data_IF_496095902652
#
_entry.id   IF_496095902652
#
_cell.length_a   1.000
_cell.length_b   1.000
_cell.length_c   1.000
_cell.angle_alpha   90.00
_cell.angle_beta   90.00
_cell.angle_gamma   90.00
#
_symmetry.space_group_name_H-M   'P 1'
#
loop_
_entity.id
_entity.type
_entity.pdbx_description
1 polymer ?
#
# COMPACT_ATOMS: atom_id res chain seq x y z
N UNK A 1 -13.29 13.53 13.18
CA UNK A 1 -12.24 12.00 12.12
C UNK A 1 -10.67 13.14 12.00
N UNK A 2 -9.81 12.27 12.57
CA UNK A 2 -8.55 12.69 12.60
C UNK A 2 -7.66 12.00 11.13
N UNK A 3 -7.01 12.69 10.82
CA UNK A 3 -5.80 12.46 9.26
C UNK A 3 -4.48 12.73 9.05
N UNK A 4 -3.68 12.26 8.39
CA UNK A 4 -2.27 12.77 8.57
C UNK A 4 -2.14 12.18 6.73
N UNK A 5 -0.92 12.23 6.47
CA UNK A 5 -0.64 12.63 5.25
C UNK A 5 0.95 12.33 5.31
N UNK A 6 1.18 10.30 5.34
CA UNK A 6 2.55 10.18 5.18
C UNK A 6 3.36 10.41 3.26
N UNK A 7 4.64 10.64 3.46
CA UNK A 7 4.97 11.06 2.04
C UNK A 7 6.09 9.78 2.38
N UNK A 8 6.10 9.26 1.16
CA UNK A 8 6.63 7.61 1.01
C UNK A 8 7.57 7.46 0.13
N UNK A 9 8.66 6.98 -0.06
CA UNK A 9 10.01 6.99 -0.96
C UNK A 9 9.85 5.25 -1.84
N UNK A 10 9.46 5.50 -2.76
CA UNK A 10 9.13 3.89 -3.86
C UNK A 10 10.37 3.46 -4.15
N UNK A 11 11.40 4.39 -4.47
CA UNK A 11 12.44 4.15 -5.63
C UNK A 11 13.30 3.19 -5.26
N UNK A 12 13.36 2.42 -4.03
CA UNK A 12 14.40 1.89 -4.20
C UNK A 12 13.76 0.15 -3.54
N UNK A 13 12.62 0.50 -3.13
CA UNK A 13 11.65 -0.45 -2.66
C UNK A 13 10.42 -0.77 -3.21
N UNK A 14 10.03 -1.71 -4.03
CA UNK A 14 8.75 -1.82 -4.68
C UNK A 14 7.34 -2.23 -3.76
N UNK A 15 7.66 -2.71 -2.51
CA UNK A 15 6.78 -3.20 -1.58
C UNK A 15 7.38 -2.35 -0.21
N UNK A 16 6.89 -1.37 0.28
CA UNK A 16 6.98 -0.44 1.64
C UNK A 16 6.54 -1.28 3.21
N UNK A 17 7.31 -1.27 4.01
CA UNK A 17 6.12 -1.69 5.40
C UNK A 17 5.92 -0.56 6.07
N UNK A 18 4.52 -0.29 6.05
CA UNK A 18 4.15 1.48 6.59
C UNK A 18 3.34 0.63 8.12
N UNK A 19 3.98 -0.58 8.43
CA UNK A 19 3.28 -0.69 10.01
C UNK A 19 3.51 -0.21 10.54
N UNK A 20 4.57 -0.27 10.94
CA UNK A 20 5.29 1.22 12.35
C UNK A 20 4.77 2.48 12.68
N UNK A 21 4.44 2.97 11.09
CA UNK A 21 3.84 4.04 10.75
C UNK A 21 2.29 4.24 11.29
N UNK A 22 1.95 3.43 10.58
CA UNK A 22 0.39 3.05 10.66
C UNK A 22 0.38 3.07 12.48
N UNK A 23 0.66 2.19 13.27
CA UNK A 23 1.09 2.20 14.98
C UNK A 23 1.38 3.63 15.50
N UNK A 24 2.00 3.94 15.30
CA UNK A 24 2.59 5.60 15.59
C UNK A 24 1.06 6.24 15.41
N UNK A 25 0.61 6.22 14.18
CA UNK A 25 -0.79 7.35 14.17
C UNK A 25 -1.91 6.75 15.07
N UNK A 26 -1.68 5.63 15.45
CA UNK A 26 -3.11 5.21 15.87
C UNK A 26 -2.95 5.22 17.72
N UNK A 27 -1.78 4.78 17.87
CA UNK A 27 -1.10 4.91 19.40
C UNK A 27 -2.26 5.91 20.32
N UNK A 28 -1.82 7.27 20.09
CA UNK A 28 -2.55 7.95 20.94
C UNK A 28 -4.21 8.58 20.86
N UNK A 29 -4.67 7.38 20.27
CA UNK A 29 -6.21 7.33 19.77
C UNK A 29 -7.34 6.76 20.30
N UNK A 30 -6.86 5.66 20.94
CA UNK A 30 -7.73 4.81 21.52
C UNK A 30 -8.52 3.41 20.56
N UNK A 31 -9.89 3.32 20.57
CA UNK A 31 -10.54 2.43 19.97
C UNK A 31 -11.27 3.04 18.80
N UNK A 32 -11.39 2.45 17.76
CA UNK A 32 -11.60 2.79 15.99
C UNK A 32 -11.48 1.89 15.38
N UNK A 33 -11.27 2.74 14.07
CA UNK A 33 -11.24 1.98 12.81
C UNK A 33 -9.92 3.25 12.44
N UNK A 34 -9.27 2.66 11.76
CA UNK A 34 -7.56 3.26 11.03
C UNK A 34 -7.74 3.03 9.26
N UNK A 35 -8.00 3.71 8.64
CA UNK A 35 -8.01 4.06 6.94
C UNK A 35 -6.65 4.11 6.39
N UNK A 36 -5.82 3.43 5.92
CA UNK A 36 -4.93 3.48 4.72
C UNK A 36 -5.28 4.04 3.54
N UNK A 37 -5.11 4.81 2.87
CA UNK A 37 -5.62 5.28 1.23
C UNK A 37 -4.29 5.63 0.84
N UNK A 38 -4.25 5.36 -0.75
CA UNK A 38 -3.11 5.07 -1.38
C UNK A 38 -3.44 6.61 -2.61
N UNK A 39 -3.89 7.46 -2.40
CA UNK A 39 -4.30 8.66 -3.62
C UNK A 39 -3.53 8.64 -4.62
N UNK A 40 -3.47 7.31 -5.44
CA UNK A 40 -2.55 7.21 -6.31
C UNK A 40 -2.96 6.50 -7.85
N UNK A 41 -3.37 6.56 -8.53
CA UNK A 41 -3.27 5.98 -9.95
C UNK A 41 -2.64 4.70 -10.48
N UNK A 42 -1.10 4.24 -9.81
CA UNK A 42 -0.88 3.29 -9.88
C UNK A 42 0.23 2.84 -8.83
N UNK A 43 -0.57 2.35 -7.55
CA UNK A 43 -0.07 1.94 -6.18
C UNK A 43 -1.33 1.61 -5.88
N UNK A 44 -1.02 0.36 -4.57
CA UNK A 44 -2.09 0.26 -3.57
C UNK A 44 -1.51 0.02 -2.33
N UNK A 45 -2.29 -0.50 -1.55
CA UNK A 45 -1.93 -1.12 -0.08
C UNK A 45 -2.51 -2.51 -0.27
N UNK A 46 -1.82 -3.31 0.99
CA UNK A 46 -1.85 -4.63 1.09
C UNK A 46 -1.47 -5.06 2.73
N UNK A 47 -2.28 -5.87 3.12
CA UNK A 47 -2.02 -6.88 3.97
C UNK A 47 -1.28 -8.17 3.74
N UNK A 48 0.12 -8.68 4.14
CA UNK A 48 0.85 -9.43 3.82
C UNK A 48 1.68 -9.33 4.87
N UNK A 49 2.24 -10.91 5.00
CA UNK A 49 3.52 -11.14 5.73
C UNK A 49 4.48 -10.71 4.91
N UNK A 50 6.02 -10.24 5.57
CA UNK A 50 6.84 -9.41 4.93
C UNK A 50 8.11 -10.27 5.50
N UNK A 51 9.09 -10.21 4.94
CA UNK A 51 10.83 -10.78 5.61
C UNK A 51 10.49 -12.12 5.42
N UNK A 52 9.69 -12.90 5.09
CA UNK A 52 9.78 -14.71 4.78
C UNK A 52 9.85 -14.79 2.82
N UNK A 53 9.62 -14.34 2.30
CA UNK A 53 9.82 -14.24 0.84
C UNK A 53 8.15 -13.53 -0.22
N UNK A 54 6.99 -14.03 0.43
CA UNK A 54 5.82 -13.32 0.71
C UNK A 54 5.40 -12.63 -0.14
N UNK A 55 6.63 -11.44 -0.11
CA UNK A 55 6.74 -9.63 -0.43
C UNK A 55 7.59 -9.96 -1.68
N UNK A 56 9.04 -10.52 -1.95
CA UNK A 56 9.07 -10.94 -3.54
C UNK A 56 7.96 -11.86 -4.33
N UNK A 57 7.68 -12.93 -3.65
CA UNK A 57 6.46 -13.71 -4.61
C UNK A 57 5.30 -13.01 -4.97
N UNK A 58 4.79 -11.78 -4.23
CA UNK A 58 3.94 -11.19 -4.70
C UNK A 58 4.18 -9.84 -5.64
N UNK A 59 5.18 -10.09 -5.91
CA UNK A 59 5.96 -8.97 -6.98
C UNK A 59 5.80 -9.97 -8.13
N UNK A 60 6.53 -10.97 -7.92
CA UNK A 60 6.42 -12.08 -9.14
C UNK A 60 5.09 -12.82 -9.75
N UNK A 61 4.22 -12.67 -8.46
CA UNK A 61 2.80 -13.44 -8.97
C UNK A 61 2.18 -11.57 -9.67
N UNK A 62 2.65 -10.53 -9.50
CA UNK A 62 1.62 -9.18 -9.68
C UNK A 62 2.47 -9.06 -11.42
N UNK A 63 3.58 -9.60 -11.44
CA UNK A 63 3.94 -9.25 -13.22
C UNK A 63 3.93 -10.37 -13.80
N UNK A 64 3.32 -11.60 -13.58
CA UNK A 64 2.73 -12.84 -14.18
C UNK A 64 1.71 -12.31 -14.84
N UNK A 65 0.24 -11.67 -13.72
CA UNK A 65 -0.81 -11.06 -13.37
C UNK A 65 -0.67 -10.02 -14.69
N UNK A 66 -0.30 -9.34 -14.59
CA UNK A 66 -0.01 -7.91 -15.00
C UNK A 66 1.56 -7.72 -16.08
N UNK A 67 1.58 -8.37 -16.95
CA UNK A 67 2.77 -8.30 -17.96
C UNK A 67 3.29 -7.00 -17.90
N UNK A 68 4.55 -6.59 -18.11
CA UNK A 68 5.06 -5.46 -18.02
C UNK A 68 5.47 -4.95 -19.61
N UNK A 69 4.07 -5.06 -20.51
CA UNK A 69 4.41 -5.29 -22.03
C UNK A 69 3.52 -4.10 -22.40
N UNK A 70 3.75 -3.85 -23.87
CA UNK A 70 2.54 -2.76 -24.92
C UNK A 70 1.41 -3.53 -24.84
N UNK A 71 0.78 -3.91 -24.63
CA UNK A 71 -0.33 -4.87 -24.78
C UNK A 71 -1.73 -3.97 -24.35
N UNK A 72 -1.21 -2.69 -23.18
CA UNK A 72 -2.03 -2.35 -23.20
C UNK A 72 -2.51 -0.67 -23.51
N UNK A 73 -4.33 -0.77 -23.86
CA UNK A 73 -4.62 0.64 -24.11
C UNK A 73 -3.75 1.60 -23.62
N UNK A 74 -3.63 1.80 -22.47
CA UNK A 74 -2.67 3.31 -21.81
C UNK A 74 -1.63 2.52 -21.78
N UNK A 75 -1.24 3.58 -23.13
CA UNK A 75 0.66 3.02 -23.55
C UNK A 75 1.56 4.33 -23.33
N UNK A 76 0.87 4.74 -22.53
CA UNK A 76 2.55 6.28 -22.52
C UNK A 76 3.15 5.87 -20.71
N UNK A 77 4.04 6.65 -20.77
CA UNK A 77 5.17 6.95 -20.09
C UNK A 77 6.50 5.50 -20.14
N UNK A 78 6.90 5.09 -18.81
CA UNK A 78 7.56 4.08 -18.82
C UNK A 78 7.12 2.56 -18.61
N UNK A 79 8.16 1.76 -19.10
CA UNK A 79 8.03 0.52 -19.39
C UNK A 79 7.05 0.26 -18.65
N UNK A 80 6.01 -0.71 -18.64
CA UNK A 80 4.79 -1.48 -17.91
C UNK A 80 3.95 -0.54 -16.89
N UNK A 81 3.74 1.14 -17.65
CA UNK A 81 3.20 1.88 -16.91
C UNK A 81 2.04 1.79 -17.29
N UNK A 82 1.10 0.73 -18.51
CA UNK A 82 -0.09 0.16 -18.83
C UNK A 82 -0.34 -0.66 -17.91
N UNK A 83 -0.01 -1.90 -17.43
CA UNK A 83 0.45 -2.54 -15.85
C UNK A 83 -0.12 -1.81 -14.76
N UNK A 84 0.77 -0.94 -14.86
CA UNK A 84 0.37 -0.24 -13.37
C UNK A 84 -0.65 0.64 -13.13
N UNK A 85 -1.68 1.02 -13.99
CA UNK A 85 -3.00 1.57 -14.01
C UNK A 85 -4.38 0.64 -13.49
N UNK A 86 -3.79 -0.57 -14.22
CA UNK A 86 -4.34 -2.00 -13.92
C UNK A 86 -4.41 -2.55 -12.41
N UNK A 87 -3.04 -2.38 -12.15
CA UNK A 87 -2.44 -2.74 -10.32
C UNK A 87 -3.63 -2.35 -9.33
N UNK A 88 -4.04 -1.27 -9.13
CA UNK A 88 -4.82 -0.70 -8.19
C UNK A 88 -6.46 -1.29 -7.86
N UNK A 89 -6.44 -1.92 -9.04
CA UNK A 89 -7.71 -2.59 -9.40
C UNK A 89 -7.55 -4.24 -8.76
N UNK A 90 -6.60 -4.93 -8.46
CA UNK A 90 -6.25 -6.14 -7.92
C UNK A 90 -5.36 -5.77 -6.25
N UNK A 91 -4.37 -4.75 -6.11
CA UNK A 91 -4.32 -4.27 -4.96
C UNK A 91 -4.79 -3.12 -4.50
N UNK A 92 -5.58 -3.15 -3.76
CA UNK A 92 -6.55 -1.86 -3.86
C UNK A 92 -5.67 -0.72 -3.24
N UNK A 93 -6.53 0.33 -3.44
CA UNK A 93 -5.98 1.61 -2.63
C UNK A 93 -5.95 1.84 -1.54
N UNK A 94 -6.88 1.06 -0.80
CA UNK A 94 -7.88 1.69 0.78
C UNK A 94 -7.99 -0.06 1.52
N UNK A 95 -7.28 0.21 2.57
CA UNK A 95 -7.77 -1.10 3.46
C UNK A 95 -8.10 -0.23 4.78
N UNK A 96 -8.86 -1.32 5.56
CA UNK A 96 -9.32 -0.20 7.02
C UNK A 96 -8.96 -1.32 7.89
N UNK A 97 -8.63 -1.08 9.38
CA UNK A 97 -7.93 -1.79 10.11
C UNK A 97 -8.88 -1.71 11.45
N UNK A 98 -9.05 -2.66 12.30
CA UNK A 98 -9.47 -2.33 13.58
C UNK A 98 -8.49 -1.99 14.12
N UNK A 99 -9.41 -1.09 15.41
CA UNK A 99 -7.97 -0.16 16.62
C UNK A 99 -8.37 -0.72 18.07
N UNK A 100 -7.44 -1.03 18.69
CA UNK A 100 -8.26 -1.13 20.38
C UNK A 100 -7.35 -0.54 21.10
N UNK A 101 -7.30 0.79 22.26
CA UNK A 101 -6.42 0.77 22.91
C UNK A 101 -5.11 1.01 22.27
N UNK A 102 -5.24 1.88 21.17
CA UNK A 102 -4.19 2.61 20.38
C UNK A 102 -3.38 1.21 19.71
N UNK A 103 -4.04 0.30 19.32
CA UNK A 103 -2.70 -0.59 18.47
C UNK A 103 -4.10 -1.35 17.62
N UNK A 104 -3.34 -1.30 16.42
CA UNK A 104 -3.59 -2.00 15.62
C UNK A 104 -3.83 -3.54 15.58
N UNK A 105 -5.79 -4.04 15.27
CA UNK A 105 -5.54 -5.91 15.35
C UNK A 105 -4.99 -6.53 14.63
N UNK A 106 -3.55 -6.30 14.33
CA UNK A 106 -3.22 -7.38 13.23
C UNK A 106 -2.96 -8.35 13.80
N UNK A 107 -3.01 -9.39 12.88
CA UNK A 107 -2.13 -10.73 13.19
C UNK A 107 -0.94 -10.71 13.43
N UNK A 108 -0.17 -11.89 14.15
CA UNK A 108 1.18 -11.79 14.10
C UNK A 108 2.16 -12.23 12.94
N UNK A 109 1.17 -12.62 11.78
CA UNK A 109 2.19 -12.16 10.45
C UNK A 109 2.08 -11.08 9.55
N UNK A 110 0.67 -10.18 9.62
CA UNK A 110 0.33 -9.26 9.03
C UNK A 110 1.47 -7.77 9.21
N UNK A 111 1.95 -7.38 8.00
CA UNK A 111 2.50 -6.72 8.06
C UNK A 111 1.51 -5.49 7.01
N UNK A 112 1.17 -3.78 6.92
CA UNK A 112 0.84 -3.58 6.04
C UNK A 112 1.56 -2.59 5.48
N UNK A 113 1.67 -2.94 3.75
CA UNK A 113 2.54 -2.54 2.67
C UNK A 113 1.95 -1.13 1.63
N UNK A 114 2.43 -0.79 1.43
CA UNK A 114 2.06 -0.02 -0.09
C UNK A 114 2.96 -0.87 -0.88
N UNK A 115 2.38 -1.11 -2.08
CA UNK A 115 2.85 -1.64 -3.22
C UNK A 115 2.67 -0.60 -4.74
N UNK A 116 4.02 -1.03 -5.20
CA UNK A 116 4.38 0.04 -6.28
C UNK A 116 5.33 -0.19 -7.49
N UNK A 117 4.62 -0.61 -8.30
CA UNK A 117 5.79 -1.51 -9.07
C UNK A 117 6.18 0.09 -10.57
N UNK A 118 5.65 1.07 -10.14
CA UNK A 118 5.80 2.40 -11.16
C UNK A 118 7.01 3.25 -10.78
N UNK A 119 7.79 3.08 -11.98
CA UNK A 119 8.70 4.10 -12.00
C UNK A 119 8.74 5.21 -12.30
N UNK A 120 7.83 5.68 -12.34
CA UNK A 120 7.51 7.19 -13.35
C UNK A 120 7.38 7.95 -11.88
N UNK A 121 7.08 7.93 -10.83
CA UNK A 121 6.97 8.88 -9.53
C UNK A 121 7.15 7.70 -8.32
N UNK A 122 8.48 7.76 -7.83
CA UNK A 122 8.96 7.29 -6.58
C UNK A 122 8.72 7.53 -5.41
N UNK A 123 7.49 9.12 -5.47
CA UNK A 123 7.48 9.74 -4.24
C UNK A 123 5.59 9.64 -4.02
N UNK A 124 5.54 8.97 -3.15
CA UNK A 124 3.74 8.32 -2.62
C UNK A 124 3.24 9.36 -1.10
N UNK A 125 2.26 9.83 -1.24
CA UNK A 125 1.47 9.89 -0.36
C UNK A 125 0.70 8.98 0.13
N UNK A 126 0.31 8.93 1.37
CA UNK A 126 -0.36 7.92 1.85
C UNK A 126 -1.43 8.68 2.95
N UNK A 127 -2.46 8.32 3.00
CA UNK A 127 -3.45 8.92 4.15
C UNK A 127 -3.90 8.14 4.76
N UNK A 128 -3.82 8.33 6.08
CA UNK A 128 -3.59 7.91 7.42
C UNK A 128 -5.40 8.67 7.72
N UNK A 129 -6.49 7.78 8.27
CA UNK A 129 -7.79 8.41 9.10
C UNK A 129 -8.00 7.54 10.05
N UNK A 130 -8.58 8.27 11.23
CA UNK A 130 -9.01 7.58 12.38
C UNK A 130 -10.15 7.94 12.83
N UNK A 131 -11.17 6.70 12.83
CA UNK A 131 -12.76 7.36 13.04
C UNK A 131 -12.74 6.35 14.73
N UNK A 132 -12.97 7.65 15.38
CA UNK A 132 -13.51 6.63 16.74
C UNK A 132 -14.39 5.90 16.64
N UNK A 133 -14.86 4.58 17.77
CA UNK A 133 -15.04 4.08 17.92
C UNK A 133 -15.83 3.86 19.27
#
# INVERSE_FOLDING_TARGET
>A
MKTDVLDVDTARRRIVDLTELVRAFCFPRGDGLCNVFVPHATAGVAIIETGAGSDDDLIDTLERLLPRDDRYRHAHGSHGHGADHVLPAIVAPSITVPVQAGEPLLGTWQSVVLVDLNRDNPRRSVRLSFIEG
#
